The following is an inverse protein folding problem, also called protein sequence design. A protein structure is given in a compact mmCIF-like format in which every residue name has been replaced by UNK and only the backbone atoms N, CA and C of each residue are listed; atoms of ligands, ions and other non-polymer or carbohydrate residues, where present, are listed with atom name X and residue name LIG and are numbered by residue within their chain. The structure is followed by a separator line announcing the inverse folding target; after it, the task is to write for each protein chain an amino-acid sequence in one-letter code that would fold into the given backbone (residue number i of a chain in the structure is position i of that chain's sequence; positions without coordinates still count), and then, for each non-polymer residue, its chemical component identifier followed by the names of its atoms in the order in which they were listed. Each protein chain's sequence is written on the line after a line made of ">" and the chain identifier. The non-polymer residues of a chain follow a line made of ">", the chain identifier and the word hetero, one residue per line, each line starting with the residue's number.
data_IF_134569318238
#
_entry.id   IF_134569318238
#
_cell.length_a   1.000
_cell.length_b   1.000
_cell.length_c   1.000
_cell.angle_alpha   90.00
_cell.angle_beta   90.00
_cell.angle_gamma   90.00
#
_symmetry.space_group_name_H-M   'P 1'
#
loop_
_entity.id
_entity.type
_entity.pdbx_description
1 polymer ?
#
# COMPACT_ATOMS: atom_id res chain seq x y z
N UNK A 1 20.02 4.34 0.01
CA UNK A 1 19.21 4.18 -0.49
C UNK A 1 18.04 4.92 -0.15
N UNK A 2 17.29 6.29 -0.46
CA UNK A 2 16.43 6.90 0.30
C UNK A 2 15.43 6.26 0.70
N UNK A 3 15.09 5.66 -0.26
CA UNK A 3 13.59 4.74 0.33
C UNK A 3 13.84 3.44 -0.51
N UNK A 4 14.01 2.50 0.93
CA UNK A 4 14.51 1.17 0.97
C UNK A 4 13.30 0.44 0.98
N UNK A 5 12.21 0.57 1.35
CA UNK A 5 10.91 -0.07 0.91
C UNK A 5 10.21 0.01 -0.32
N UNK A 6 10.67 0.37 -1.55
CA UNK A 6 10.89 0.01 -2.84
C UNK A 6 11.52 -0.95 -3.46
N UNK A 7 11.42 -2.42 -2.80
CA UNK A 7 12.10 -3.26 -3.24
C UNK A 7 11.28 -4.88 -3.62
N UNK A 8 11.45 -5.82 -3.96
CA UNK A 8 10.80 -7.15 -4.37
C UNK A 8 9.70 -7.26 -2.33
N UNK A 9 10.43 -6.27 -1.37
CA UNK A 9 9.69 -6.85 -0.51
C UNK A 9 8.42 -5.93 0.10
N UNK A 10 8.36 -5.53 -0.81
CA UNK A 10 7.06 -4.43 -0.67
C UNK A 10 6.15 -4.67 -0.04
N UNK A 11 5.49 -4.00 1.22
CA UNK A 11 4.44 -4.83 1.36
C UNK A 11 3.43 -2.96 2.26
N UNK A 12 2.22 -3.27 2.15
CA UNK A 12 1.45 -2.28 3.24
C UNK A 12 1.12 -3.02 4.58
N UNK A 13 1.21 -2.13 5.52
CA UNK A 13 1.40 -2.26 6.74
C UNK A 13 -0.21 -2.54 7.63
N UNK A 14 -0.52 -3.44 8.23
CA UNK A 14 -1.44 -3.35 9.40
C UNK A 14 -1.31 -2.71 10.70
N UNK A 15 -2.17 -2.52 11.12
CA UNK A 15 -2.74 -1.57 12.24
C UNK A 15 -1.62 -2.22 13.27
N UNK A 16 -1.54 -3.30 13.15
CA UNK A 16 -0.55 -4.03 13.82
C UNK A 16 0.96 -3.72 13.68
N UNK A 17 1.33 -3.83 12.48
CA UNK A 17 2.47 -3.41 12.22
C UNK A 17 2.81 -2.20 12.52
N UNK A 18 1.82 -1.18 12.78
CA UNK A 18 2.07 0.36 12.60
C UNK A 18 2.13 0.88 14.63
N UNK A 19 1.60 -0.61 15.28
CA UNK A 19 2.02 -0.49 16.83
C UNK A 19 3.35 -0.74 16.84
N UNK A 20 3.98 -2.08 16.80
CA UNK A 20 4.85 -2.42 16.57
C UNK A 20 5.92 -1.47 15.82
N UNK A 21 5.99 -0.99 15.24
CA UNK A 21 6.68 0.13 14.04
C UNK A 21 6.91 1.49 15.24
N UNK A 22 5.67 1.93 15.59
CA UNK A 22 6.00 3.64 16.08
C UNK A 22 5.58 2.71 17.55
N UNK A 23 5.43 1.97 18.03
CA UNK A 23 5.84 1.31 20.12
C UNK A 23 4.46 2.05 20.38
N UNK A 24 3.51 2.10 19.90
CA UNK A 24 1.95 3.01 20.69
C UNK A 24 1.05 1.86 20.70
N UNK A 25 0.33 2.09 21.24
CA UNK A 25 -1.20 1.40 22.16
C UNK A 25 -1.93 1.39 20.41
N UNK A 26 -2.72 0.15 20.37
CA UNK A 26 -3.59 -0.04 19.64
C UNK A 26 -4.73 1.20 19.23
N UNK A 27 -5.41 1.81 20.44
CA UNK A 27 -6.13 2.61 20.60
C UNK A 27 -5.25 4.22 20.26
N UNK A 28 -4.05 4.27 19.97
CA UNK A 28 -3.84 5.36 19.78
C UNK A 28 -3.54 5.53 18.00
N UNK A 29 -3.06 4.32 18.06
CA UNK A 29 -2.94 3.88 16.24
C UNK A 29 -3.89 3.91 15.48
N UNK A 30 -5.51 3.57 15.96
CA UNK A 30 -6.89 3.93 15.26
C UNK A 30 -7.05 5.60 15.67
N UNK A 31 -6.90 6.38 16.57
CA UNK A 31 -6.34 7.49 16.23
C UNK A 31 -5.83 7.94 15.41
N UNK A 32 -4.76 7.72 15.30
CA UNK A 32 -3.53 8.58 14.08
C UNK A 32 -4.53 8.56 12.90
N UNK A 33 -5.14 6.93 12.23
CA UNK A 33 -5.62 6.70 10.84
C UNK A 33 -6.91 7.63 10.82
N UNK A 34 -7.75 7.30 11.82
CA UNK A 34 -8.65 8.14 12.12
C UNK A 34 -9.12 9.41 12.03
N UNK A 35 -8.11 9.75 12.54
CA UNK A 35 -7.81 11.75 12.27
C UNK A 35 -7.43 12.51 11.19
N UNK A 36 -7.02 11.12 10.24
CA UNK A 36 -6.23 11.87 8.97
C UNK A 36 -4.23 12.05 9.05
N UNK A 37 -4.16 12.13 10.19
CA UNK A 37 -2.81 12.58 10.55
C UNK A 37 -1.62 11.70 9.92
N UNK A 38 -2.49 10.31 9.91
CA UNK A 38 -1.75 9.23 8.88
C UNK A 38 -2.68 8.55 8.05
N UNK A 39 -2.09 9.03 6.46
CA UNK A 39 -3.37 8.88 5.86
C UNK A 39 -3.00 6.80 5.52
N UNK A 40 -3.95 6.26 5.20
CA UNK A 40 -4.64 4.94 5.11
C UNK A 40 -4.94 4.08 3.98
N UNK A 41 -5.27 3.38 3.95
CA UNK A 41 -5.68 2.63 2.34
C UNK A 41 -6.77 1.90 3.21
N UNK A 42 -7.79 2.48 2.78
CA UNK A 42 -9.43 1.55 3.05
C UNK A 42 -9.67 0.84 2.42
N UNK A 43 -9.44 -0.43 2.34
CA UNK A 43 -10.24 -1.16 1.37
C UNK A 43 -11.72 -2.36 2.02
N UNK A 44 -12.76 -1.68 1.86
CA UNK A 44 -13.94 -2.19 2.81
C UNK A 44 -13.35 -1.53 3.68
N UNK A 45 -13.17 -2.36 4.84
CA UNK A 45 -13.16 -1.99 6.23
C UNK A 45 -11.91 -2.37 6.45
N UNK A 46 -11.02 -3.07 6.15
CA UNK A 46 -9.70 -3.26 6.00
C UNK A 46 -9.15 -1.90 6.01
N UNK A 47 -7.85 -1.66 7.17
CA UNK A 47 -6.85 -0.61 6.82
C UNK A 47 -5.54 -1.26 6.64
N UNK A 48 -5.12 -0.27 6.15
CA UNK A 48 -3.38 -0.54 5.64
C UNK A 48 -2.66 0.35 5.49
N UNK A 49 -1.96 0.52 5.93
CA UNK A 49 -0.62 1.70 5.81
C UNK A 49 0.31 1.77 4.86
N UNK A 50 0.62 2.49 3.83
CA UNK A 50 1.75 2.36 2.84
C UNK A 50 2.69 2.63 3.71
N UNK A 51 3.93 2.66 3.13
CA UNK A 51 5.48 2.52 3.58
C UNK A 51 5.34 3.74 3.83
N UNK A 52 5.07 4.90 2.30
CA UNK A 52 4.82 6.13 2.06
C UNK A 52 4.42 6.79 2.80
N UNK A 53 3.10 6.71 3.29
CA UNK A 53 2.62 7.46 4.24
C UNK A 53 3.33 7.52 5.67
N UNK A 54 3.63 6.13 6.03
CA UNK A 54 4.35 6.13 7.36
C UNK A 54 5.72 7.20 7.49
N UNK A 55 6.04 6.98 6.07
CA UNK A 55 7.42 7.74 6.04
C UNK A 55 6.74 9.42 6.45
N UNK A 56 5.85 9.59 5.52
CA UNK A 56 5.21 11.08 5.39
C UNK A 56 4.90 11.32 6.65
N UNK A 57 4.23 10.66 7.65
CA UNK A 57 3.93 11.12 8.86
C UNK A 57 4.80 11.09 9.87
N UNK A 58 5.77 10.39 9.73
CA UNK A 58 7.16 10.48 10.62
C UNK A 58 8.54 12.02 9.95
N UNK A 59 8.01 12.41 9.35
CA UNK A 59 8.68 13.73 8.59
C UNK A 59 7.57 15.23 8.66
N UNK A 60 6.53 14.63 8.75
CA UNK A 60 5.72 15.85 9.33
C UNK A 60 6.58 16.63 10.55
N UNK A 61 7.05 16.05 11.38
CA UNK A 61 8.03 16.36 12.04
C UNK A 61 9.33 17.76 12.01
N UNK A 62 9.75 17.36 10.39
CA UNK A 62 10.50 17.82 10.16
C UNK A 62 10.12 18.14 8.65
N UNK A 63 9.74 19.32 8.23
CA UNK A 63 9.64 19.30 6.87
C UNK A 63 10.69 19.07 5.53
N UNK A 64 10.12 17.98 4.99
CA UNK A 64 10.91 17.90 4.05
C UNK A 64 10.29 17.18 2.86
N UNK A 65 11.06 17.39 1.35
CA UNK A 65 10.53 17.13 0.19
C UNK A 65 9.80 15.64 0.23
N UNK A 66 8.28 16.08 0.25
CA UNK A 66 6.93 15.28 0.20
C UNK A 66 6.54 14.83 -1.28
N UNK A 67 6.42 15.78 -2.58
CA UNK A 67 6.60 15.68 -3.81
C UNK A 67 7.42 14.74 -4.44
N UNK A 68 8.78 14.97 -3.48
CA UNK A 68 9.77 13.91 -4.40
C UNK A 68 9.52 12.54 -3.91
N UNK A 69 8.62 12.16 -2.73
CA UNK A 69 8.83 10.91 -2.23
C UNK A 69 8.00 10.56 -3.17
N UNK A 70 7.02 10.89 -3.37
CA UNK A 70 5.30 10.75 -4.06
C UNK A 70 5.90 10.26 -5.24
N UNK A 71 6.60 11.13 -6.02
CA UNK A 71 7.04 11.04 -7.46
C UNK A 71 8.28 9.50 -7.39
N UNK A 72 9.25 9.54 -6.77
CA UNK A 72 9.82 8.01 -6.80
C UNK A 72 8.76 6.88 -6.63
N UNK A 73 7.79 7.09 -6.02
CA UNK A 73 6.98 5.57 -5.56
C UNK A 73 6.48 5.62 -6.91
N UNK A 74 6.03 6.68 -7.61
CA UNK A 74 5.02 6.77 -8.46
C UNK A 74 6.52 5.95 -9.81
N UNK A 75 7.46 6.57 -9.59
CA UNK A 75 7.97 6.26 -10.85
C UNK A 75 8.72 4.20 -10.62
N UNK A 76 8.94 4.08 -9.36
CA UNK A 76 8.96 2.88 -9.19
C UNK A 76 7.98 2.07 -9.36
N UNK A 77 6.44 2.40 -9.42
CA UNK A 77 5.78 1.46 -9.74
C UNK A 77 4.81 1.19 -11.51
N UNK A 78 5.26 2.67 -12.08
CA UNK A 78 4.66 2.67 -13.34
C UNK A 78 5.96 2.98 -14.22
N UNK A 79 6.76 3.02 -14.14
CA UNK A 79 8.21 2.99 -15.19
C UNK A 79 8.73 2.11 -15.43
N UNK A 80 8.74 1.11 -14.32
CA UNK A 80 9.48 -0.16 -14.49
C UNK A 80 7.83 -1.37 -14.20
N UNK A 81 7.14 -1.51 -15.16
CA UNK A 81 6.30 -2.35 -15.31
C UNK A 81 6.88 -3.59 -14.83
N UNK A 82 6.21 -4.00 -13.86
CA UNK A 82 6.48 -5.76 -13.09
C UNK A 82 5.16 -6.24 -13.08
N UNK A 83 4.44 -7.71 -12.99
CA UNK A 83 3.39 -8.19 -12.57
C UNK A 83 3.46 -9.32 -11.37
N UNK A 84 2.66 -8.83 -10.68
CA UNK A 84 2.27 -9.50 -9.45
C UNK A 84 1.27 -10.99 -9.67
N UNK A 85 1.55 -12.01 -9.09
CA UNK A 85 0.80 -13.20 -8.89
C UNK A 85 -0.44 -12.97 -7.96
N UNK A 86 -1.37 -13.35 -8.10
CA UNK A 86 -2.53 -13.55 -7.00
C UNK A 86 -1.70 -13.55 -5.29
N UNK A 87 -0.64 -14.66 -5.40
CA UNK A 87 -0.67 -15.02 -4.29
C UNK A 87 0.32 -13.87 -3.64
N UNK A 88 1.38 -12.78 -4.30
CA UNK A 88 2.29 -11.94 -4.14
C UNK A 88 1.17 -10.52 -3.78
N UNK A 89 0.11 -10.86 -4.53
CA UNK A 89 -0.33 -9.47 -4.51
C UNK A 89 -1.11 -9.46 -2.51
N UNK A 90 -1.53 -10.82 -1.93
CA UNK A 90 -2.18 -10.81 -0.75
C UNK A 90 -1.25 -10.50 0.09
N UNK A 91 0.32 -11.06 -0.30
CA UNK A 91 1.00 -10.87 0.67
C UNK A 91 1.36 -9.23 0.36
N UNK A 92 1.56 -9.01 -0.64
CA UNK A 92 1.82 -7.01 -0.66
C UNK A 92 0.91 -6.28 -0.26
N UNK A 93 -0.45 -6.70 -0.06
CA UNK A 93 -1.81 -6.07 0.59
C UNK A 93 -2.64 -6.75 2.16
N UNK A 94 -1.30 -7.53 2.54
CA UNK A 94 -1.84 -8.43 3.61
C UNK A 94 -3.56 -8.55 3.65
N UNK A 95 -3.87 -9.43 2.77
CA UNK A 95 -5.44 -9.85 2.73
C UNK A 95 -5.43 -11.45 2.68
N UNK A 96 -6.54 -11.81 2.39
CA UNK A 96 -6.89 -13.05 1.97
C UNK A 96 -7.21 -13.44 0.73
N UNK A 97 -6.87 -14.55 0.61
CA UNK A 97 -7.81 -15.11 -1.18
C UNK A 97 -8.80 -14.58 -1.33
N UNK A 98 -9.93 -14.35 -0.91
CA UNK A 98 -11.01 -14.56 -0.83
C UNK A 98 -11.23 -13.47 -1.66
N UNK A 99 -10.70 -12.38 -0.12
CA UNK A 99 -11.16 -11.05 -0.63
C UNK A 99 -9.95 -10.62 -1.70
N UNK A 100 -9.23 -10.91 -2.19
CA UNK A 100 -8.15 -11.07 -3.49
C UNK A 100 -9.34 -10.85 -5.11
N UNK A 101 -9.90 -12.15 -4.94
CA UNK A 101 -10.38 -12.58 -5.85
C UNK A 101 -11.90 -11.80 -5.87
N UNK A 102 -12.32 -11.46 -5.27
CA UNK A 102 -13.33 -10.42 -5.19
C UNK A 102 -13.19 -8.71 -5.49
N UNK A 103 -12.16 -8.85 -4.93
CA UNK A 103 -11.33 -6.67 -5.58
C UNK A 103 -11.22 -7.41 -7.50
N UNK A 104 -10.58 -8.29 -7.73
CA UNK A 104 -10.31 -8.65 -8.70
C UNK A 104 -11.49 -8.68 -9.76
N UNK A 105 -12.75 -9.41 -9.23
CA UNK A 105 -13.80 -9.85 -9.30
C UNK A 105 -14.88 -8.57 -9.58
N UNK A 106 -15.03 -7.60 -9.15
CA UNK A 106 -15.92 -6.51 -8.91
C UNK A 106 -14.96 -5.22 -9.71
N UNK A 107 -14.08 -5.49 -10.06
CA UNK A 107 -12.93 -4.88 -10.75
C UNK A 107 -12.63 -3.50 -10.31
N UNK A 108 -12.65 -3.48 -8.70
CA UNK A 108 -11.86 -2.44 -7.71
C UNK A 108 -10.12 -2.48 -8.29
N UNK A 109 -10.05 -4.10 -8.46
CA UNK A 109 -8.50 -4.00 -9.17
C UNK A 109 -8.19 -5.06 -9.96
N UNK A 110 -7.50 -4.58 -11.17
CA UNK A 110 -7.52 -4.43 -12.11
C UNK A 110 -6.38 -5.61 -12.90
N UNK A 111 -6.77 -6.76 -13.29
CA UNK A 111 -5.70 -7.76 -13.82
C UNK A 111 -5.90 -8.06 -14.94
N UNK A 112 -5.02 -9.02 -15.22
CA UNK A 112 -4.91 -9.08 -17.00
C UNK A 112 -4.50 -10.70 -17.12
N UNK A 113 -4.84 -11.78 -17.98
CA UNK A 113 -4.98 -12.46 -18.30
C UNK A 113 -3.79 -13.08 -19.05
N UNK A 114 -2.90 -13.77 -18.46
CA UNK A 114 -1.57 -13.99 -19.17
C UNK A 114 -1.21 -15.73 -19.36
N UNK A 115 -1.36 -16.16 -20.64
CA UNK A 115 -1.44 -17.50 -20.60
C UNK A 115 -1.98 -18.34 -19.20
N UNK A 116 -3.46 -17.98 -19.55
CA UNK A 116 -4.43 -18.47 -18.34
C UNK A 116 -4.82 -18.31 -17.30
N UNK A 117 -3.59 -17.43 -16.90
CA UNK A 117 -3.39 -16.52 -15.32
C UNK A 117 -3.27 -15.39 -15.26
N UNK A 118 -4.15 -15.07 -13.98
CA UNK A 118 -4.14 -14.03 -13.38
C UNK A 118 -2.74 -13.23 -12.77
N UNK A 119 -2.38 -11.38 -13.55
CA UNK A 119 -1.40 -11.12 -13.72
C UNK A 119 -1.58 -9.73 -12.94
N UNK A 120 -1.14 -9.07 -11.98
CA UNK A 120 -1.90 -7.80 -11.24
C UNK A 120 -0.21 -6.90 -11.78
N UNK A 121 -0.52 -6.04 -12.98
CA UNK A 121 0.45 -4.49 -13.22
C UNK A 121 0.89 -4.37 -12.01
N UNK A 122 2.28 -3.57 -12.02
CA UNK A 122 2.80 -2.50 -10.81
C UNK A 122 1.85 -1.35 -10.95
N UNK A 123 1.63 -0.84 -12.82
CA UNK A 123 0.88 0.61 -12.41
C UNK A 123 -0.51 0.10 -11.77
N UNK A 124 -0.98 -0.89 -12.06
CA UNK A 124 -2.51 -1.48 -11.52
C UNK A 124 -2.86 -1.36 -10.69
N UNK A 125 -1.40 -1.57 -9.33
CA UNK A 125 -1.35 -1.78 -7.82
C UNK A 125 -1.44 -0.42 -7.68
N UNK A 126 -0.44 0.49 -7.80
CA UNK A 126 -0.50 1.56 -7.66
C UNK A 126 -1.91 2.69 -7.44
N UNK A 127 -2.15 2.28 -8.72
CA UNK A 127 -3.28 3.18 -9.08
C UNK A 127 -4.79 2.72 -7.80
N UNK A 128 -4.63 1.33 -7.81
CA UNK A 128 -5.57 0.56 -6.57
C UNK A 128 -5.13 1.50 -5.34
N UNK A 129 -3.55 1.27 -4.84
CA UNK A 129 -3.89 2.13 -3.77
C UNK A 129 -3.62 3.28 -3.10
N UNK A 130 -3.50 4.18 -4.23
CA UNK A 130 -3.73 5.52 -4.50
C UNK A 130 -4.93 6.07 -4.27
N UNK A 131 -5.79 5.05 -5.15
CA UNK A 131 -7.05 5.93 -5.11
C UNK A 131 -7.96 5.79 -3.83
N UNK A 132 -7.56 4.24 -3.04
CA UNK A 132 -7.94 4.08 -1.46
C UNK A 132 -7.62 4.82 -0.53
N UNK A 133 -5.98 5.70 -1.10
CA UNK A 133 -5.38 6.13 0.40
C UNK A 133 -5.88 7.56 0.41
N UNK A 134 -6.40 8.03 1.71
CA UNK A 134 -7.22 9.66 2.27
C UNK A 134 -6.46 9.60 3.90
#
# INVERSE_FOLDING_TARGET
>A
MKYLYLNDNFKLYTVEDLQKILKISRSFAYKLVNSGELKCVRMHKLIRISPWALEEYMNSFSPKESHAQMDAVKAYFCNFIQYYTIQELQTILQIGDCFTRQLLNNGELKGKRICRETRIASDSLFQFITSHEK
#
